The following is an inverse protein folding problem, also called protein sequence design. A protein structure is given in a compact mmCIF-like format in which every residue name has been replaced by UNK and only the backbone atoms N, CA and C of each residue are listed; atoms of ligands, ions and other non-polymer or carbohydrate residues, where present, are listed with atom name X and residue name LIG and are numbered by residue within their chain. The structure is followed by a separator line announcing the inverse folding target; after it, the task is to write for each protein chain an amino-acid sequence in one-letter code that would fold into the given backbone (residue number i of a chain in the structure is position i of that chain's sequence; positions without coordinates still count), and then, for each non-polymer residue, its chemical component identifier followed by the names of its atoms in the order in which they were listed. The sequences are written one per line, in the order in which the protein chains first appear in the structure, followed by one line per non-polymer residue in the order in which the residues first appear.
data_IF_210532860444
#
_entry.id   IF_210532860444
#
_cell.length_a   1.000
_cell.length_b   1.000
_cell.length_c   1.000
_cell.angle_alpha   90.00
_cell.angle_beta   90.00
_cell.angle_gamma   90.00
#
_symmetry.space_group_name_H-M   'P 1'
#
loop_
_entity.id
_entity.type
_entity.pdbx_description
1 polymer ?
#
# COMPACT_ATOMS: atom_id res chain seq x y z
N UNK A 1 -1.49 -3.38 10.53
CA UNK A 1 0.21 -4.18 9.53
C UNK A 1 1.32 -3.89 10.52
N UNK A 2 1.81 -2.85 11.11
CA UNK A 2 2.52 -2.54 12.30
C UNK A 2 2.99 -4.11 13.11
N UNK A 3 1.82 -4.44 14.06
CA UNK A 3 1.88 -5.60 14.95
C UNK A 3 2.04 -7.19 13.97
N UNK A 4 1.87 -7.05 12.60
CA UNK A 4 1.73 -7.83 12.37
C UNK A 4 3.70 -8.28 11.53
N UNK A 5 4.46 -7.56 10.92
CA UNK A 5 5.22 -7.20 11.12
C UNK A 5 6.42 -7.19 11.78
N UNK A 6 6.30 -6.92 13.29
CA UNK A 6 6.92 -6.79 14.36
C UNK A 6 6.35 -8.25 15.14
N UNK A 7 5.64 -8.76 14.60
CA UNK A 7 5.29 -10.10 15.30
C UNK A 7 6.18 -11.03 14.33
N UNK A 8 6.25 -10.79 13.07
CA UNK A 8 6.77 -12.02 12.28
C UNK A 8 8.48 -11.73 12.04
N UNK A 9 8.96 -10.67 12.49
CA UNK A 9 10.44 -10.30 13.06
C UNK A 9 11.09 -10.12 11.97
N UNK A 10 10.46 -9.71 10.42
CA UNK A 10 11.02 -9.79 8.75
C UNK A 10 10.62 -8.91 8.00
N UNK A 11 11.20 -8.19 7.29
CA UNK A 11 10.26 -7.24 6.17
C UNK A 11 9.04 -8.04 5.17
N UNK A 12 7.96 -7.16 5.23
CA UNK A 12 7.09 -7.81 4.44
C UNK A 12 6.92 -7.15 2.66
N UNK A 13 7.52 -7.54 2.00
CA UNK A 13 6.96 -7.40 0.49
C UNK A 13 5.40 -7.69 0.17
N UNK A 14 4.97 -5.94 -0.26
CA UNK A 14 3.58 -5.89 -0.20
C UNK A 14 3.36 -4.99 -1.74
N UNK A 15 2.07 -5.42 -2.57
CA UNK A 15 1.54 -4.67 -3.45
C UNK A 15 0.13 -4.52 -2.95
N UNK A 16 -0.31 -3.72 -3.72
CA UNK A 16 -2.23 -3.71 -3.48
C UNK A 16 -2.87 -5.26 -3.84
N UNK A 17 -3.56 -5.49 -3.36
CA UNK A 17 -4.62 -6.73 -3.16
C UNK A 17 -5.78 -6.87 -4.17
N UNK A 18 -5.40 -7.02 -5.66
CA UNK A 18 -6.28 -7.01 -7.25
C UNK A 18 -5.34 -7.90 -7.69
N UNK A 19 -6.85 -8.74 -8.84
CA UNK A 19 -5.83 -8.83 -9.74
C UNK A 19 -5.27 -8.22 -10.43
N UNK A 20 -4.55 -8.89 -11.74
CA UNK A 20 -4.41 -7.59 -12.54
C UNK A 20 -4.62 -6.94 -13.63
N UNK A 21 -4.39 -5.59 -13.41
CA UNK A 21 -5.20 -4.77 -14.07
C UNK A 21 -6.53 -4.17 -13.52
N UNK A 22 -7.04 -4.99 -12.27
CA UNK A 22 -8.28 -4.49 -11.28
C UNK A 22 -7.41 -3.42 -10.17
N UNK A 23 -8.56 -2.68 -9.88
CA UNK A 23 -8.68 -1.47 -8.72
C UNK A 23 -8.33 -2.38 -7.57
N UNK A 24 -7.63 -2.02 -6.30
CA UNK A 24 -7.45 -2.66 -5.50
C UNK A 24 -8.51 -3.13 -4.41
N UNK A 25 -8.76 -4.56 -3.74
CA UNK A 25 -9.98 -4.55 -2.81
C UNK A 25 -9.64 -3.27 -1.90
N UNK A 26 -11.18 -3.11 -1.64
CA UNK A 26 -11.60 -2.36 -0.62
C UNK A 26 -11.64 -3.08 0.79
N UNK A 27 -11.75 -4.35 0.94
CA UNK A 27 -11.71 -5.07 1.93
C UNK A 27 -11.61 -6.59 1.48
N UNK A 28 -11.96 -7.57 2.91
CA UNK A 28 -11.38 -8.52 3.22
C UNK A 28 -12.63 -9.61 2.19
N UNK A 29 -13.99 -9.35 2.60
CA UNK A 29 -14.73 -9.91 1.36
C UNK A 29 -14.49 -9.72 -0.11
N UNK A 30 -14.29 -8.62 -0.88
CA UNK A 30 -13.64 -8.25 -1.71
C UNK A 30 -12.27 -9.13 -2.23
N UNK A 31 -11.07 -9.04 -1.31
CA UNK A 31 -10.17 -10.16 -1.75
C UNK A 31 -10.71 -11.84 -1.79
N UNK A 32 -11.38 -12.34 -0.90
CA UNK A 32 -12.04 -13.49 -0.37
C UNK A 32 -13.09 -14.07 -1.70
N UNK A 33 -13.55 -12.86 -2.38
CA UNK A 33 -14.37 -13.13 -4.01
C UNK A 33 -13.60 -13.04 -5.02
N UNK A 34 -12.75 -12.52 -4.67
CA UNK A 34 -11.57 -12.04 -6.17
C UNK A 34 -10.76 -12.96 -6.19
N UNK A 35 -9.98 -13.82 -4.89
CA UNK A 35 -9.21 -14.74 -4.83
C UNK A 35 -9.65 -15.89 -4.20
N UNK A 36 -11.59 -16.01 -4.93
CA UNK A 36 -12.04 -17.48 -4.46
C UNK A 36 -11.42 -18.71 -4.61
N UNK A 37 -10.40 -19.36 -5.37
CA UNK A 37 -9.95 -20.68 -5.53
C UNK A 37 -8.81 -20.69 -4.87
N UNK A 38 -8.00 -19.40 -4.83
CA UNK A 38 -6.74 -19.34 -3.89
C UNK A 38 -7.08 -19.42 -2.14
N UNK A 39 -8.38 -19.29 -1.58
CA UNK A 39 -8.45 -19.00 -0.48
C UNK A 39 -9.62 -20.38 -0.20
N UNK A 40 -10.17 -20.91 -1.20
CA UNK A 40 -10.72 -22.42 -0.79
C UNK A 40 -9.86 -23.44 -0.69
N UNK A 41 -9.02 -23.42 -1.34
CA UNK A 41 -7.39 -24.38 -1.34
C UNK A 41 -6.58 -23.63 -0.18
N UNK A 42 -6.33 -22.85 0.59
CA UNK A 42 -6.40 -23.04 1.90
C UNK A 42 -4.99 -21.91 1.33
N UNK A 43 -4.24 -21.84 0.25
CA UNK A 43 -3.07 -21.36 -0.62
C UNK A 43 -2.97 -19.86 -0.15
N UNK A 44 -4.35 -18.94 -0.18
CA UNK A 44 -4.08 -17.66 0.31
C UNK A 44 -5.30 -17.38 1.62
N UNK A 45 -4.25 -16.41 2.74
CA UNK A 45 -4.90 -16.48 3.90
C UNK A 45 -5.34 -14.79 4.05
N UNK A 46 -6.59 -14.67 4.18
CA UNK A 46 -6.99 -12.88 4.45
C UNK A 46 -7.30 -12.51 5.74
N UNK A 47 -6.47 -11.44 6.04
CA UNK A 47 -6.60 -10.98 7.47
C UNK A 47 -7.81 -9.65 7.16
N UNK A 48 -8.44 -10.03 7.91
CA UNK A 48 -10.06 -8.73 8.06
C UNK A 48 -9.55 -8.01 8.69
N UNK A 49 -8.81 -6.47 8.16
CA UNK A 49 -9.44 -5.35 9.03
C UNK A 49 -10.21 -4.24 9.08
N UNK A 50 -11.71 -4.40 8.57
CA UNK A 50 -12.43 -3.76 7.67
C UNK A 50 -12.27 -3.14 6.91
N UNK A 51 -13.29 -2.52 5.92
CA UNK A 51 -13.03 -1.97 4.84
C UNK A 51 -12.42 -0.69 4.78
N UNK A 52 -11.24 -0.21 4.03
CA UNK A 52 -10.45 0.66 3.32
C UNK A 52 -12.07 1.99 3.13
N UNK A 53 -11.68 3.21 3.14
CA UNK A 53 -12.06 4.40 2.81
C UNK A 53 -11.71 4.40 1.43
N UNK A 54 -11.70 5.80 0.51
CA UNK A 54 -10.93 6.45 -0.34
C UNK A 54 -9.88 6.92 0.23
N UNK A 55 -8.95 5.69 0.01
CA UNK A 55 -7.32 6.63 1.04
C UNK A 55 -6.47 6.23 -0.54
N UNK A 56 -5.91 7.27 -0.96
CA UNK A 56 -5.25 7.37 -2.28
C UNK A 56 -3.75 6.14 -1.57
N UNK A 57 -2.84 5.49 -3.03
CA UNK A 57 -1.94 4.65 -2.60
C UNK A 57 -0.87 5.40 -1.70
N UNK A 58 0.23 5.12 -1.17
CA UNK A 58 1.49 5.52 -0.92
C UNK A 58 2.08 6.96 -1.87
N UNK A 59 2.24 7.89 -1.61
CA UNK A 59 2.86 8.93 -1.99
C UNK A 59 4.36 8.07 -2.07
N UNK A 60 5.37 8.30 -3.80
CA UNK A 60 6.38 7.85 -4.20
C UNK A 60 7.43 8.81 -4.37
N UNK A 61 8.77 8.74 -3.36
CA UNK A 61 9.64 9.50 -3.84
C UNK A 61 10.93 8.86 -4.47
N UNK A 62 11.32 9.08 -5.17
CA UNK A 62 13.02 9.01 -5.75
C UNK A 62 13.70 9.88 -4.60
N UNK A 63 14.95 8.73 -3.13
CA UNK A 63 15.48 9.85 -3.19
C UNK A 63 17.00 9.72 -3.40
N UNK A 64 17.27 8.45 -4.40
CA UNK A 64 18.49 7.65 -4.64
C UNK A 64 19.09 8.91 -5.60
N UNK A 65 18.55 10.36 -6.23
CA UNK A 65 19.48 11.14 -6.63
C UNK A 65 20.08 12.15 -6.18
N UNK A 66 20.52 12.90 -6.03
CA UNK A 66 20.87 14.65 -5.48
C UNK A 66 19.89 15.06 -5.12
N UNK A 67 18.98 15.42 -5.52
CA UNK A 67 17.59 16.07 -5.59
C UNK A 67 16.17 15.07 -5.78
N UNK A 68 15.31 14.96 -4.87
CA UNK A 68 14.41 14.08 -4.63
C UNK A 68 13.29 14.17 -5.99
N UNK A 69 12.77 13.25 -6.24
CA UNK A 69 11.94 13.85 -7.49
C UNK A 69 10.69 12.81 -6.88
N UNK A 70 9.49 13.43 -7.01
CA UNK A 70 7.98 12.64 -7.24
C UNK A 70 8.10 11.94 -8.03
N UNK A 71 7.70 10.25 -7.92
CA UNK A 71 7.14 9.35 -8.57
C UNK A 71 5.96 9.57 -9.00
N UNK A 72 5.00 9.39 -7.88
CA UNK A 72 3.56 9.34 -7.33
C UNK A 72 3.32 10.12 -6.44
N UNK A 73 2.40 10.89 -6.86
CA UNK A 73 1.51 11.55 -5.65
C UNK A 73 0.68 10.56 -4.78
N UNK A 74 0.20 10.86 -3.64
CA UNK A 74 -0.75 9.66 -3.33
C UNK A 74 -0.93 10.63 -1.68
N UNK A 75 -1.02 9.46 -1.10
CA UNK A 75 -2.03 9.95 0.54
C UNK A 75 -0.90 11.58 1.24
N UNK A 76 0.44 10.87 0.76
CA UNK A 76 0.92 12.53 1.27
C UNK A 76 1.39 13.37 -0.25
N UNK A 77 0.37 14.69 0.07
CA UNK A 77 0.27 15.68 -1.10
C UNK A 77 2.26 15.94 -1.57
N UNK A 78 2.43 16.78 -2.44
CA UNK A 78 3.65 17.53 -2.29
C UNK A 78 3.37 18.82 -1.90
N UNK A 79 2.41 19.61 -1.79
CA UNK A 79 1.99 20.42 -0.82
C UNK A 79 2.81 20.25 0.72
N UNK A 80 2.32 19.15 1.38
CA UNK A 80 2.86 18.50 2.34
C UNK A 80 4.02 18.40 2.66
N UNK A 81 4.86 17.67 1.61
CA UNK A 81 5.96 17.36 1.38
C UNK A 81 6.88 18.52 1.36
N UNK A 82 6.33 19.85 0.61
CA UNK A 82 7.31 20.75 0.66
C UNK A 82 6.90 21.54 1.95
N UNK A 83 6.01 21.58 2.42
CA UNK A 83 6.12 22.01 3.71
C UNK A 83 6.82 21.25 5.08
N UNK A 84 7.27 19.90 4.91
CA UNK A 84 7.67 19.20 6.10
C UNK A 84 9.37 18.87 5.89
N UNK A 85 9.68 19.19 4.70
CA UNK A 85 11.13 18.44 3.95
C UNK A 85 11.65 20.14 3.01
N UNK A 86 10.89 21.16 3.17
CA UNK A 86 11.43 22.58 2.53
C UNK A 86 12.12 22.10 1.30
N UNK A 87 13.40 22.82 0.93
CA UNK A 87 14.22 23.02 0.11
C UNK A 87 14.69 21.51 -0.21
N UNK A 88 14.53 20.39 0.53
CA UNK A 88 14.46 19.02 -0.03
C UNK A 88 13.27 18.04 -0.43
N UNK A 89 12.21 19.47 -0.64
CA UNK A 89 11.17 18.62 -0.99
C UNK A 89 11.62 18.45 -2.19
N UNK A 90 11.07 17.12 -3.16
CA UNK A 90 10.77 16.66 -4.60
C UNK A 90 10.17 17.97 -5.23
#
# INVERSE_FOLDING_TARGET
MARLVRALGEPVTSTSANLPGSPPAPGAEAIARDFAPAVEAGTLLVLDGGVLGNSPPSTLVDCTLPAPRLIREGAVTLAELRRAAGRLAP
#
